data_IF_404085560662
#
_entry.id   IF_404085560662
#
_cell.length_a   1.000
_cell.length_b   1.000
_cell.length_c   1.000
_cell.angle_alpha   90.00
_cell.angle_beta   90.00
_cell.angle_gamma   90.00
#
_symmetry.space_group_name_H-M   'P 1'
#
loop_
_entity.id
_entity.type
_entity.pdbx_description
1 polymer ?
#
# COMPACT_ATOMS: atom_id res chain seq x y z
N UNK A 1 17.80 -0.04 8.86
CA UNK A 1 16.90 1.00 8.14
C UNK A 1 16.70 2.30 8.62
N UNK A 2 17.31 3.33 7.70
CA UNK A 2 17.14 4.54 8.22
C UNK A 2 16.10 5.49 8.79
N UNK A 3 15.97 6.21 10.20
CA UNK A 3 14.68 6.65 10.64
C UNK A 3 13.79 6.86 10.07
N UNK A 4 13.32 7.58 8.79
CA UNK A 4 12.48 8.02 8.05
C UNK A 4 11.79 6.87 7.40
N UNK A 5 12.56 6.06 7.02
CA UNK A 5 11.95 4.69 6.56
C UNK A 5 11.22 4.16 7.16
N UNK A 6 11.53 3.91 8.27
CA UNK A 6 11.01 3.50 9.94
C UNK A 6 9.76 4.07 9.96
N UNK A 7 9.52 5.64 9.97
CA UNK A 7 8.64 6.37 10.71
C UNK A 7 7.88 6.16 9.49
N UNK A 8 8.10 6.00 8.26
CA UNK A 8 7.01 5.82 6.78
C UNK A 8 6.26 4.51 6.98
N UNK A 9 6.90 3.55 7.36
CA UNK A 9 6.18 2.34 7.40
C UNK A 9 5.30 2.04 8.56
N UNK A 10 5.43 2.53 9.67
CA UNK A 10 4.80 3.23 10.81
C UNK A 10 3.62 3.56 10.76
N UNK A 11 3.87 4.68 10.11
CA UNK A 11 2.60 5.54 9.68
C UNK A 11 1.78 5.15 8.33
N UNK A 12 2.11 4.42 7.50
CA UNK A 12 1.23 3.41 6.48
C UNK A 12 0.66 2.21 6.97
N UNK A 13 0.98 1.42 8.43
CA UNK A 13 0.79 0.55 9.23
C UNK A 13 -0.36 1.56 9.44
N UNK A 14 -0.15 2.17 11.05
CA UNK A 14 -1.25 3.31 11.18
C UNK A 14 -2.49 3.39 10.49
N UNK A 15 -2.30 4.15 8.72
CA UNK A 15 -3.23 5.02 8.30
C UNK A 15 -4.27 3.57 7.50
N UNK A 16 -3.61 2.10 7.12
CA UNK A 16 -4.29 1.41 7.15
C UNK A 16 -5.32 0.69 8.18
N UNK A 17 -4.30 0.56 9.24
CA UNK A 17 -5.29 -0.23 10.53
C UNK A 17 -6.51 0.90 10.63
N UNK A 18 -6.66 2.28 10.86
CA UNK A 18 -7.08 3.37 11.20
C UNK A 18 -8.96 3.24 10.02
N UNK A 19 -7.93 2.68 8.86
CA UNK A 19 -9.40 2.94 7.66
C UNK A 19 -9.71 1.67 6.99
N UNK A 20 -9.14 0.51 7.66
CA UNK A 20 -9.90 -0.43 7.50
C UNK A 20 -9.21 -1.31 8.66
N UNK A 21 -10.69 -1.24 9.68
CA UNK A 21 -10.73 -1.99 11.04
C UNK A 21 -10.14 -3.68 10.87
N UNK A 22 -10.65 -4.30 9.83
CA UNK A 22 -10.76 -5.65 9.31
C UNK A 22 -10.12 -5.91 8.81
N UNK A 23 -8.60 -4.96 8.65
CA UNK A 23 -7.88 -5.30 8.03
C UNK A 23 -6.62 -6.68 8.10
N UNK A 24 -6.32 -7.78 7.70
CA UNK A 24 -5.19 -8.60 7.58
C UNK A 24 -4.00 -8.42 6.88
N UNK A 25 -3.14 -8.75 8.19
CA UNK A 25 -1.37 -8.31 7.87
C UNK A 25 -0.78 -9.85 8.11
N UNK A 26 -0.14 -9.58 6.45
CA UNK A 26 1.05 -10.72 6.61
C UNK A 26 2.52 -10.31 6.15
N UNK A 27 3.52 -11.18 6.35
CA UNK A 27 4.86 -10.72 6.13
C UNK A 27 4.90 -11.94 4.97
N UNK A 28 4.99 -11.31 3.56
CA UNK A 28 5.50 -12.40 2.65
C UNK A 28 6.52 -11.61 1.53
N UNK A 29 7.51 -12.62 1.19
CA UNK A 29 8.91 -12.08 0.44
C UNK A 29 9.78 -10.54 1.17
N UNK A 30 9.96 -10.77 2.64
CA UNK A 30 10.32 -9.87 3.51
C UNK A 30 9.54 -8.61 3.41
N UNK A 31 8.15 -8.45 2.94
CA UNK A 31 7.81 -7.50 3.13
C UNK A 31 6.58 -7.22 3.25
N UNK A 32 5.30 -6.64 3.74
CA UNK A 32 4.26 -6.60 4.74
C UNK A 32 2.83 -6.19 3.70
N UNK A 33 2.03 -7.26 4.12
CA UNK A 33 0.87 -7.56 3.01
C UNK A 33 -0.18 -7.07 3.75
N UNK A 34 -1.73 -6.47 3.08
CA UNK A 34 -2.63 -6.13 3.68
C UNK A 34 -3.43 -6.61 2.50
N UNK A 35 -4.76 -7.02 3.55
CA UNK A 35 -5.85 -7.84 2.91
C UNK A 35 -7.08 -7.83 3.61
N UNK A 36 -8.17 -8.22 3.11
CA UNK A 36 -9.45 -8.61 3.21
C UNK A 36 -9.59 -10.10 3.34
N UNK A 37 -9.97 -10.58 4.45
CA UNK A 37 -10.01 -12.42 4.50
C UNK A 37 -11.56 -12.23 3.53
N UNK A 38 -11.57 -13.41 2.36
CA UNK A 38 -12.07 -13.82 1.51
C UNK A 38 -12.12 -12.90 0.09
N UNK A 39 -10.88 -11.89 0.16
CA UNK A 39 -11.03 -11.16 -0.67
C UNK A 39 -9.34 -10.96 -1.75
N UNK A 40 -8.50 -11.68 -0.68
CA UNK A 40 -6.79 -11.14 -1.15
C UNK A 40 -6.10 -10.17 -0.56
N UNK A 41 -5.33 -10.19 -1.44
CA UNK A 41 -4.32 -9.03 -0.97
C UNK A 41 -4.54 -7.91 -1.63
N UNK A 42 -4.65 -6.26 -0.94
CA UNK A 42 -5.05 -5.20 -1.85
C UNK A 42 -3.71 -4.36 -2.02
N UNK A 43 -2.99 -4.55 -0.94
CA UNK A 43 -1.99 -3.75 -1.02
C UNK A 43 -0.06 -4.40 -0.03
N UNK A 44 0.82 -3.99 -0.64
CA UNK A 44 1.97 -4.24 0.12
C UNK A 44 2.88 -3.08 -0.06
N UNK A 45 4.03 -3.20 0.69
CA UNK A 45 5.17 -1.77 0.61
C UNK A 45 6.10 -2.79 1.20
N UNK A 46 7.25 -2.14 0.04
CA UNK A 46 8.56 -2.74 0.40
C UNK A 46 9.62 -1.54 0.52
N UNK A 47 10.74 -1.73 1.05
CA UNK A 47 11.57 -0.90 1.67
C UNK A 47 12.73 -0.46 0.48
N UNK A 48 12.96 0.28 -0.29
CA UNK A 48 14.40 0.40 -0.92
C UNK A 48 14.87 1.19 -0.54
N UNK A 49 16.52 1.37 -1.13
CA UNK A 49 17.60 2.41 -0.15
C UNK A 49 17.08 3.52 -0.40
N UNK A 50 16.54 4.36 -1.16
CA UNK A 50 16.21 6.20 -1.18
C UNK A 50 14.63 5.72 -1.25
N UNK A 51 13.82 5.23 -1.30
CA UNK A 51 12.24 5.43 -0.90
C UNK A 51 11.63 3.77 -0.36
N UNK A 52 10.16 4.14 -0.20
CA UNK A 52 9.55 3.18 -0.30
C UNK A 52 8.46 2.84 -0.97
N UNK A 53 8.26 1.92 -1.51
CA UNK A 53 7.19 1.28 -2.76
C UNK A 53 6.34 0.76 -2.02
N UNK A 54 4.97 1.22 -2.27
CA UNK A 54 3.40 0.79 -1.92
C UNK A 54 3.31 0.54 -3.40
N UNK A 55 2.69 -1.03 -3.36
CA UNK A 55 2.24 -1.28 -4.24
C UNK A 55 0.90 -1.98 -4.10
N UNK A 56 0.13 -1.22 -4.98
CA UNK A 56 -1.47 -1.60 -5.23
C UNK A 56 -2.08 -2.07 -6.42
N UNK A 57 -2.75 -3.57 -5.47
CA UNK A 57 -2.64 -4.70 -6.88
C UNK A 57 -3.71 -4.26 -7.54
N UNK A 58 -4.94 -3.42 -7.44
CA UNK A 58 -5.93 -2.55 -8.21
C UNK A 58 -5.67 -1.75 -8.22
N UNK A 59 -4.81 -1.08 -8.22
CA UNK A 59 -4.23 0.91 -8.63
C UNK A 59 -4.79 1.19 -9.66
N UNK A 60 -5.00 1.14 -10.49
CA UNK A 60 -5.68 1.37 -11.87
C UNK A 60 -7.00 1.70 -11.64
N UNK A 61 -7.57 1.11 -10.81
CA UNK A 61 -9.04 1.43 -10.33
C UNK A 61 -8.85 2.05 -9.19
N UNK A 62 -8.10 2.96 -8.82
CA UNK A 62 -8.21 3.85 -7.80
C UNK A 62 -8.50 5.52 -8.52
N UNK A 63 -9.07 6.37 -7.55
CA UNK A 63 -8.73 6.96 -8.12
C UNK A 63 -8.55 8.37 -6.78
N UNK A 64 -7.50 9.74 -7.46
CA UNK A 64 -6.89 9.14 -8.45
C UNK A 64 -5.93 7.90 -8.80
N UNK A 65 -5.45 7.78 -10.20
CA UNK A 65 -4.53 6.80 -9.80
C UNK A 65 -3.17 6.50 -9.73
N UNK A 66 -2.35 5.92 -8.52
CA UNK A 66 -1.30 6.44 -8.58
C UNK A 66 -0.33 6.51 -9.59
N UNK A 67 0.67 7.25 -9.50
CA UNK A 67 1.64 7.58 -10.81
C UNK A 67 2.57 6.33 -11.11
N UNK A 68 3.17 5.67 -10.30
CA UNK A 68 3.85 4.47 -10.36
C UNK A 68 3.42 3.50 -11.69
N UNK A 69 3.95 3.26 -12.74
CA UNK A 69 3.33 2.53 -13.61
C UNK A 69 3.63 1.09 -13.18
N UNK A 70 3.20 -0.25 -13.98
CA UNK A 70 3.59 -1.43 -13.70
C UNK A 70 3.80 -2.43 -14.73
N UNK A 71 4.04 -3.31 -14.81
CA UNK A 71 4.16 -4.11 -16.41
C UNK A 71 2.50 -4.62 -16.03
N UNK A 72 1.95 -5.34 -14.98
CA UNK A 72 0.93 -5.71 -14.42
C UNK A 72 -0.07 -4.94 -14.98
N UNK A 73 -1.51 -4.54 -15.56
CA UNK A 73 -2.28 -3.71 -15.92
C UNK A 73 -3.16 -2.82 -15.00
N UNK A 74 -3.12 -3.73 -13.61
CA UNK A 74 -4.02 -3.46 -12.64
C UNK A 74 -3.08 -2.76 -11.63
N UNK A 75 -1.84 -3.00 -11.87
CA UNK A 75 -0.58 -2.93 -10.55
C UNK A 75 -0.63 -1.43 -10.39
N UNK A 76 -0.51 -0.69 -9.80
CA UNK A 76 0.14 0.79 -9.82
C UNK A 76 1.17 1.21 -8.55
N UNK A 77 2.42 1.78 -8.64
CA UNK A 77 3.08 1.79 -7.68
C UNK A 77 2.80 3.28 -6.88
N UNK A 78 3.41 3.43 -5.79
CA UNK A 78 3.48 4.77 -5.10
C UNK A 78 4.75 4.68 -4.12
N UNK A 79 6.00 5.70 -4.77
CA UNK A 79 7.03 6.11 -4.18
C UNK A 79 7.21 6.68 -3.39
N UNK A 80 7.42 6.35 -1.88
CA UNK A 80 7.38 7.91 -1.00
C UNK A 80 9.18 7.77 -0.61
N UNK A 81 9.33 9.22 -0.62
CA UNK A 81 10.54 9.28 -0.36
C UNK A 81 10.30 10.19 1.07
N UNK A 82 11.33 10.68 2.13
CA UNK A 82 11.57 11.22 2.72
C UNK A 82 10.53 12.75 2.52
N UNK A 83 9.68 12.96 3.82
CA UNK A 83 8.93 14.03 3.75
C UNK A 83 7.87 13.95 2.39
N UNK A 84 7.31 13.00 1.95
CA UNK A 84 6.97 12.98 0.68
C UNK A 84 5.31 12.32 0.91
N UNK A 85 5.30 12.33 2.23
CA UNK A 85 3.96 11.33 2.08
C UNK A 85 2.45 11.79 2.58
N UNK A 86 1.67 12.03 1.74
CA UNK A 86 0.54 12.57 1.52
C UNK A 86 -0.65 11.35 2.42
N UNK A 87 -0.72 12.03 3.57
CA UNK A 87 -1.30 10.75 4.51
C UNK A 87 -2.46 10.99 4.20
N UNK A 88 -3.38 11.80 3.71
CA UNK A 88 -4.68 11.82 3.19
C UNK A 88 -5.35 11.70 2.15
N UNK A 89 -4.43 11.41 1.05
CA UNK A 89 -4.27 10.72 -0.13
C UNK A 89 -4.42 8.93 -0.08
N UNK A 90 -3.40 8.79 0.91
CA UNK A 90 -3.31 7.24 0.90
C UNK A 90 -4.02 6.88 1.76
N UNK A 91 -4.93 7.50 2.64
CA UNK A 91 -5.85 7.01 3.46
C UNK A 91 -7.65 7.02 2.18
N UNK A 92 -7.78 7.71 1.42
CA UNK A 92 -8.39 7.45 0.33
C UNK A 92 -8.02 6.46 -0.23
N UNK A 93 -6.99 5.98 -0.85
CA UNK A 93 -6.44 5.22 -1.75
C UNK A 93 -6.64 3.76 -1.13
N UNK A 94 -6.44 3.74 0.27
CA UNK A 94 -6.63 2.65 0.87
C UNK A 94 -7.94 2.16 1.47
N UNK A 95 -8.98 3.24 1.52
CA UNK A 95 -10.15 2.86 1.55
C UNK A 95 -10.95 2.07 0.31
N UNK A 96 -10.39 2.70 -0.57
CA UNK A 96 -10.87 2.29 -2.34
C UNK A 96 -10.68 0.88 -2.23
N UNK A 97 -9.12 0.88 -2.22
CA UNK A 97 -8.25 -1.04 -2.09
C UNK A 97 -9.26 -1.60 -1.79
N UNK A 98 -9.13 -1.32 -0.04
CA UNK A 98 -9.59 -3.06 0.59
C UNK A 98 -11.66 -3.08 0.02
N UNK A 99 -12.18 -1.96 -0.58
CA UNK A 99 -13.12 -2.22 -1.21
C UNK A 99 -13.12 -3.17 -2.65
N UNK A 100 -12.25 -3.42 -3.40
CA UNK A 100 -11.91 -3.94 -4.62
C UNK A 100 -11.46 -5.51 -4.33
N UNK A 101 -11.45 -6.53 -5.21
CA UNK A 101 -11.33 -7.51 -5.22
C UNK A 101 -9.39 -7.15 -5.22
N UNK A 102 -9.48 -8.34 -4.12
CA UNK A 102 -7.52 -8.54 -4.16
C UNK A 102 -6.86 -9.16 -5.12
N UNK A 103 -5.52 -9.20 -4.43
CA UNK A 103 -4.82 -9.98 -5.76
C UNK A 103 -4.78 -11.52 -4.28
N UNK A 104 -4.97 -12.51 -5.48
CA UNK A 104 -4.75 -13.91 -4.53
C UNK A 104 -3.50 -14.83 -5.41
N UNK A 105 -2.38 -14.84 -4.32
CA UNK A 105 -1.30 -15.98 -4.99
C UNK A 105 -1.66 -16.89 -5.68
#
# INVERSE_FOLDING_TARGET
MPGWKREVGKRLDEIIVRNVPSVRKAVKWNSPFFGIEGQGWFLSFHVFTHYVKVSFFQGASLRPVPPGPSKDKNTRYLDIREDSLDEALLAVWVKQAAALPGWVP
#
